data_IF_120476078022
#
_entry.id   IF_120476078022
#
_cell.length_a   1.000
_cell.length_b   1.000
_cell.length_c   1.000
_cell.angle_alpha   90.00
_cell.angle_beta   90.00
_cell.angle_gamma   90.00
#
_symmetry.space_group_name_H-M   'P 1'
#
loop_
_entity.id
_entity.type
_entity.pdbx_description
1 polymer ?
#
# COMPACT_ATOMS: atom_id res chain seq x y z
N UNK A 1 18.03 -12.11 8.24
CA UNK A 1 16.86 -11.83 8.86
C UNK A 1 15.68 -11.30 7.82
N UNK A 2 14.76 -11.94 7.62
CA UNK A 2 13.87 -12.22 6.19
C UNK A 2 12.72 -10.71 6.48
N UNK A 3 12.74 -9.82 5.29
CA UNK A 3 11.96 -9.09 5.42
C UNK A 3 10.51 -9.34 5.01
N UNK A 4 9.28 -9.56 6.29
CA UNK A 4 8.22 -9.86 6.30
C UNK A 4 7.53 -9.09 5.74
N UNK A 5 6.99 -9.34 4.64
CA UNK A 5 5.85 -8.37 4.18
C UNK A 5 4.18 -8.35 5.04
N UNK A 6 4.25 -6.95 5.76
CA UNK A 6 2.98 -7.02 6.25
C UNK A 6 1.73 -7.48 5.46
N UNK A 7 1.08 -7.86 5.80
CA UNK A 7 0.04 -8.78 5.61
C UNK A 7 -1.69 -8.41 5.84
N UNK A 8 -1.20 -7.03 6.72
CA UNK A 8 -2.74 -6.54 6.87
C UNK A 8 -2.52 -4.89 7.09
N UNK A 9 -4.03 -4.23 6.87
CA UNK A 9 -3.88 -3.15 7.68
C UNK A 9 -3.59 -2.46 8.72
N UNK A 10 -2.61 -1.57 9.01
CA UNK A 10 -2.69 -1.11 10.15
C UNK A 10 -3.57 -0.41 10.91
N UNK A 11 -4.65 -0.14 10.28
CA UNK A 11 -5.74 0.60 10.60
C UNK A 11 -6.83 -0.15 11.62
N UNK A 12 -7.17 -1.18 10.57
CA UNK A 12 -8.22 -2.18 10.89
C UNK A 12 -8.18 -3.38 10.59
N UNK A 13 -6.68 -3.98 11.05
CA UNK A 13 -6.32 -5.19 11.08
C UNK A 13 -6.65 -6.01 9.45
N UNK A 14 -7.10 -5.43 8.79
CA UNK A 14 -8.02 -6.44 7.30
C UNK A 14 -6.53 -6.86 6.75
N UNK A 15 -6.95 -8.29 6.43
CA UNK A 15 -6.09 -9.31 5.78
C UNK A 15 -5.67 -8.52 4.31
N UNK A 16 -4.35 -8.28 4.10
CA UNK A 16 -4.14 -7.36 2.55
C UNK A 16 -3.42 -8.61 2.31
N UNK A 17 -4.23 -9.51 1.16
CA UNK A 17 -2.80 -10.36 0.22
C UNK A 17 -1.97 -9.95 -0.89
N UNK A 18 -0.77 -9.90 -0.43
CA UNK A 18 0.45 -9.68 -1.52
C UNK A 18 -0.24 -9.58 -2.69
N UNK A 19 -0.85 -10.71 -3.51
CA UNK A 19 -1.11 -10.82 -4.70
C UNK A 19 -2.47 -9.65 -5.59
N UNK A 20 -3.23 -9.39 -4.39
CA UNK A 20 -4.61 -8.45 -4.22
C UNK A 20 -4.35 -7.09 -4.87
N UNK A 21 -5.14 -6.43 -5.16
CA UNK A 21 -5.46 -5.21 -5.34
C UNK A 21 -5.92 -4.48 -4.28
N UNK A 22 -5.67 -3.31 -4.01
CA UNK A 22 -6.83 -2.11 -2.70
C UNK A 22 -5.89 -2.32 -1.35
N UNK A 23 -4.42 -2.73 -1.39
CA UNK A 23 -3.40 -1.75 -0.47
C UNK A 23 -3.07 -0.98 -0.80
N UNK A 24 -2.67 0.15 -0.16
CA UNK A 24 -1.80 1.60 -0.16
C UNK A 24 -0.68 1.19 0.82
N UNK A 25 0.59 1.50 0.19
CA UNK A 25 1.73 1.55 1.44
C UNK A 25 2.31 3.09 1.10
N UNK A 26 2.78 3.08 2.27
CA UNK A 26 3.96 5.03 2.34
C UNK A 26 5.36 4.57 2.06
N UNK A 27 6.05 5.38 2.24
CA UNK A 27 7.68 5.44 1.59
C UNK A 27 7.89 4.85 2.97
N UNK A 28 7.44 4.30 4.64
CA UNK A 28 7.93 4.07 5.54
C UNK A 28 6.90 2.74 5.40
N UNK A 29 6.67 2.14 4.43
CA UNK A 29 6.26 0.80 4.82
C UNK A 29 4.74 0.45 5.58
N UNK A 30 4.27 2.30 5.68
CA UNK A 30 2.57 1.57 6.74
C UNK A 30 1.82 1.05 5.04
N UNK A 31 0.98 -0.16 5.70
CA UNK A 31 0.17 -0.76 4.62
C UNK A 31 -0.84 -0.47 5.28
N UNK A 32 -1.92 0.09 4.33
CA UNK A 32 -3.31 1.00 4.52
C UNK A 32 -4.47 0.17 3.65
N UNK A 33 -5.54 -0.55 3.81
CA UNK A 33 -6.38 -0.67 3.21
C UNK A 33 -7.36 0.13 1.93
N UNK A 34 -7.71 -0.30 1.02
CA UNK A 34 -8.33 1.35 -0.14
C UNK A 34 -9.34 1.86 1.31
N UNK A 35 -9.84 1.50 1.80
CA UNK A 35 -11.38 1.93 2.85
C UNK A 35 -11.02 2.90 3.65
N UNK A 36 -9.47 2.33 4.38
CA UNK A 36 -8.64 3.34 5.26
C UNK A 36 -8.14 4.25 4.76
N UNK A 37 -7.31 4.52 3.07
CA UNK A 37 -6.39 5.03 2.52
C UNK A 37 -7.39 6.32 2.23
N UNK A 38 -8.17 5.97 1.69
CA UNK A 38 -9.75 6.54 0.94
C UNK A 38 -10.12 7.81 2.29
N UNK A 39 -10.49 6.99 3.91
CA UNK A 39 -11.04 7.67 4.78
C UNK A 39 -9.77 8.48 5.59
N UNK A 40 -8.72 8.37 4.58
CA UNK A 40 -7.37 9.13 5.35
C UNK A 40 -6.57 10.03 4.25
N UNK A 41 -7.73 10.20 3.33
CA UNK A 41 -7.62 11.37 2.26
C UNK A 41 -6.11 11.04 1.66
N UNK A 42 -5.71 9.79 1.34
CA UNK A 42 -4.47 9.48 0.76
C UNK A 42 -3.24 9.65 1.46
N UNK A 43 -3.29 10.16 2.80
CA UNK A 43 -2.37 10.95 3.93
C UNK A 43 -1.90 9.88 4.76
N UNK A 44 -0.73 9.31 5.21
CA UNK A 44 -0.77 8.36 6.72
C UNK A 44 -0.40 8.88 7.66
N UNK A 45 -1.41 8.46 8.38
CA UNK A 45 -1.55 9.17 9.99
C UNK A 45 -0.23 8.74 10.94
N UNK A 46 0.76 7.78 10.55
CA UNK A 46 1.57 7.65 11.13
C UNK A 46 2.93 8.32 10.94
N UNK A 47 3.06 8.74 9.93
CA UNK A 47 4.03 9.22 9.14
C UNK A 47 3.77 10.37 8.29
N UNK A 48 2.47 11.00 8.28
CA UNK A 48 2.34 12.26 7.10
C UNK A 48 2.50 12.37 5.68
N UNK A 49 2.91 11.11 5.32
CA UNK A 49 3.77 11.19 3.76
C UNK A 49 2.15 10.03 3.16
N UNK A 50 2.66 10.56 1.78
CA UNK A 50 1.54 9.91 0.36
C UNK A 50 1.00 8.54 0.80
N UNK A 51 0.10 8.28 0.43
CA UNK A 51 -0.49 6.82 0.44
C UNK A 51 -0.41 6.12 -0.90
N UNK A 52 0.78 5.48 -1.55
CA UNK A 52 0.69 5.04 -3.20
C UNK A 52 0.04 4.25 -3.10
N UNK A 53 -1.03 3.59 -4.04
CA UNK A 53 -0.83 1.88 -4.57
C UNK A 53 0.11 0.97 -4.42
N UNK A 54 0.15 0.36 -3.60
CA UNK A 54 0.88 -0.92 -3.34
C UNK A 54 1.22 -1.77 -4.69
N UNK A 55 2.25 -1.27 -5.20
CA UNK A 55 2.79 -2.18 -6.65
C UNK A 55 2.59 -3.61 -6.58
N UNK A 56 1.64 -4.47 -7.20
CA UNK A 56 1.28 -6.27 -7.16
C UNK A 56 2.53 -7.14 -7.49
N UNK A 57 2.99 -7.79 -6.81
CA UNK A 57 3.82 -8.84 -6.99
C UNK A 57 3.37 -9.49 -8.21
N UNK A 58 3.81 -8.98 -9.68
CA UNK A 58 3.40 -9.50 -11.35
C UNK A 58 4.43 -11.01 -11.48
N UNK A 59 3.86 -12.40 -11.33
CA UNK A 59 4.29 -13.80 -11.73
C UNK A 59 5.30 -13.67 -13.06
N UNK A 60 4.53 -12.06 -13.81
CA UNK A 60 4.73 -12.03 -15.43
C UNK A 60 5.01 -10.73 -16.03
N UNK A 61 6.75 -10.23 -15.52
CA UNK A 61 6.90 -9.51 -16.22
C UNK A 61 6.03 -7.80 -16.70
N UNK A 62 6.62 -7.05 -15.73
CA UNK A 62 6.16 -5.39 -15.67
C UNK A 62 5.02 -5.19 -15.70
N UNK A 63 4.68 -3.51 -15.35
CA UNK A 63 3.75 -2.43 -15.04
C UNK A 63 3.05 -1.91 -13.67
N UNK A 64 3.53 -1.62 -12.89
CA UNK A 64 2.33 -0.73 -12.18
C UNK A 64 3.42 0.80 -11.56
N UNK A 65 3.82 2.05 -12.49
CA UNK A 65 4.60 2.87 -11.50
C UNK A 65 4.43 4.11 -13.06
N UNK A 66 3.17 4.53 -13.35
CA UNK A 66 3.23 5.82 -14.23
C UNK A 66 2.09 6.79 -13.50
N UNK A 67 2.02 7.11 -12.42
CA UNK A 67 1.26 7.92 -11.94
C UNK A 67 2.29 9.18 -10.93
N UNK A 68 2.34 10.28 -11.95
CA UNK A 68 2.88 11.62 -11.44
C UNK A 68 3.26 12.38 -12.28
N UNK A 69 2.13 13.43 -13.09
CA UNK A 69 2.54 14.09 -14.49
C UNK A 69 2.83 15.62 -14.28
N UNK A 70 3.21 15.60 -15.33
CA UNK A 70 3.83 16.98 -15.31
C UNK A 70 4.61 17.15 -16.32
#
# INVERSE_FOLDING_TARGET
MALEMRPRCERCAWPLAPDEDGAFICSYECTFCVTCANALNGICPNCHGDLVRRPRRNRSKAAAGIAAEG
#
